data_IF_564918719507
#
_entry.id   IF_564918719507
#
_cell.length_a   1.000
_cell.length_b   1.000
_cell.length_c   1.000
_cell.angle_alpha   90.00
_cell.angle_beta   90.00
_cell.angle_gamma   90.00
#
_symmetry.space_group_name_H-M   'P 1'
#
loop_
_entity.id
_entity.type
_entity.pdbx_description
1 polymer ?
#
# COMPACT_ATOMS: atom_id res chain seq x y z
N UNK A 1 14.17 -4.41 -22.44
CA UNK A 1 12.84 -3.95 -21.41
C UNK A 1 12.94 -5.22 -20.44
N UNK A 2 13.31 -5.07 -19.20
CA UNK A 2 12.97 -5.99 -18.10
C UNK A 2 11.57 -5.64 -17.60
N UNK A 3 10.59 -6.60 -18.01
CA UNK A 3 9.34 -6.91 -17.56
C UNK A 3 9.53 -6.83 -15.69
N UNK A 4 8.97 -5.97 -14.94
CA UNK A 4 9.18 -6.44 -13.64
C UNK A 4 8.65 -7.26 -13.33
N UNK A 5 8.95 -8.18 -12.55
CA UNK A 5 8.47 -9.75 -12.48
C UNK A 5 8.64 -9.60 -10.92
N UNK A 6 7.66 -8.41 -10.40
CA UNK A 6 7.15 -8.51 -9.14
C UNK A 6 5.74 -9.56 -8.80
N UNK A 7 5.78 -10.10 -8.18
CA UNK A 7 4.43 -10.82 -7.75
C UNK A 7 3.41 -10.20 -6.75
N UNK A 8 2.42 -10.34 -6.91
CA UNK A 8 1.20 -9.31 -5.44
C UNK A 8 1.79 -10.66 -4.88
N UNK A 9 2.07 -10.03 -3.09
CA UNK A 9 1.90 -10.85 -2.44
C UNK A 9 1.00 -10.84 -1.35
N UNK A 10 0.49 -9.11 -0.88
CA UNK A 10 -0.42 -8.90 -0.42
C UNK A 10 -1.20 -7.68 -0.48
N UNK A 11 -1.97 -8.01 0.23
CA UNK A 11 -2.98 -6.46 0.19
C UNK A 11 -3.56 -5.77 1.62
N UNK A 12 -2.68 -4.44 1.82
CA UNK A 12 -3.63 -4.16 2.76
C UNK A 12 -4.47 -3.20 2.87
N UNK A 13 -5.60 -3.25 3.48
CA UNK A 13 -6.55 -2.39 3.81
C UNK A 13 -6.57 -0.75 4.50
N UNK A 14 -6.84 -0.03 4.26
CA UNK A 14 -6.37 0.99 5.63
C UNK A 14 -8.42 1.80 5.30
N UNK A 15 -9.39 1.35 6.45
CA UNK A 15 -10.25 2.34 6.73
C UNK A 15 -10.01 3.88 6.92
N UNK A 16 -10.82 4.58 6.29
CA UNK A 16 -10.66 5.99 6.14
C UNK A 16 -12.13 6.76 6.54
N UNK A 17 -13.04 5.98 6.81
CA UNK A 17 -14.23 6.68 6.84
C UNK A 17 -14.40 7.30 8.29
N UNK A 18 -14.88 9.03 8.23
CA UNK A 18 -14.65 9.59 9.04
C UNK A 18 -13.44 10.60 9.76
N UNK A 19 -12.38 10.09 8.91
CA UNK A 19 -10.97 10.36 9.21
C UNK A 19 -10.72 11.69 8.44
N UNK A 20 -10.04 12.72 9.16
CA UNK A 20 -9.61 13.98 8.15
C UNK A 20 -8.17 13.59 7.31
N UNK A 21 -8.20 14.74 6.40
CA UNK A 21 -7.54 14.12 4.84
C UNK A 21 -6.11 14.13 5.66
N UNK A 22 -5.64 14.63 6.77
CA UNK A 22 -4.12 14.30 8.01
C UNK A 22 -4.07 13.08 8.32
N UNK A 23 -5.02 12.76 8.81
CA UNK A 23 -5.29 11.69 9.66
C UNK A 23 -5.10 10.39 8.44
N UNK A 24 -6.00 10.51 7.15
CA UNK A 24 -5.64 9.56 6.55
C UNK A 24 -4.24 9.38 5.79
N UNK A 25 -3.52 10.85 5.57
CA UNK A 25 -2.11 10.86 5.16
C UNK A 25 -1.12 10.36 6.40
N UNK A 26 -1.38 10.30 7.32
CA UNK A 26 -0.56 9.57 8.12
C UNK A 26 -0.62 8.35 8.68
N UNK A 27 -2.13 7.77 8.16
CA UNK A 27 -2.19 6.17 8.14
C UNK A 27 -1.51 5.91 7.20
N UNK A 28 -1.49 6.21 6.20
CA UNK A 28 -1.33 5.75 4.61
C UNK A 28 0.24 6.03 5.03
N UNK A 29 1.05 6.49 4.85
CA UNK A 29 2.38 7.29 5.02
C UNK A 29 3.22 6.04 6.26
N UNK A 30 2.87 5.52 7.25
CA UNK A 30 2.60 4.58 7.98
C UNK A 30 2.84 3.17 8.10
N UNK A 31 1.65 2.93 6.75
CA UNK A 31 1.50 1.30 6.04
C UNK A 31 2.47 1.26 5.22
N UNK A 32 3.12 2.46 4.10
CA UNK A 32 4.05 2.59 3.42
C UNK A 32 5.08 2.37 3.97
N UNK A 33 5.62 3.02 4.91
CA UNK A 33 6.89 3.00 6.04
C UNK A 33 7.08 1.18 6.49
N UNK A 34 5.79 1.00 7.03
CA UNK A 34 5.43 -0.46 7.49
C UNK A 34 5.64 -1.67 6.33
N UNK A 35 5.49 -1.38 5.31
CA UNK A 35 5.28 -2.25 4.41
C UNK A 35 6.74 -2.54 3.54
N UNK A 36 7.78 -1.00 3.42
CA UNK A 36 8.87 -0.93 2.89
C UNK A 36 9.54 -1.77 4.20
N UNK A 37 9.70 -1.74 5.22
CA UNK A 37 10.25 -2.08 6.46
C UNK A 37 10.41 -3.75 6.63
N UNK A 38 9.46 -4.27 6.12
CA UNK A 38 9.15 -5.78 6.11
C UNK A 38 9.51 -5.82 4.88
N UNK A 39 9.99 -5.40 3.98
CA UNK A 39 10.60 -6.08 2.45
C UNK A 39 9.45 -6.08 1.53
N UNK A 40 8.29 -5.45 1.75
CA UNK A 40 7.45 -5.53 0.55
C UNK A 40 7.18 -4.02 -0.28
N UNK A 41 7.52 -4.23 -1.46
CA UNK A 41 7.24 -3.06 -2.74
C UNK A 41 5.67 -2.69 -2.50
N UNK A 42 5.50 -1.50 -2.53
CA UNK A 42 3.88 -0.55 -3.08
C UNK A 42 3.76 -1.22 -4.27
N UNK A 43 3.03 -1.85 -4.90
CA UNK A 43 2.95 -1.88 -6.77
C UNK A 43 1.49 -1.32 -6.84
N UNK A 44 0.54 -1.21 -6.07
CA UNK A 44 -0.57 -0.03 -6.81
C UNK A 44 -1.31 0.62 -4.69
N UNK A 45 -1.84 1.87 -5.31
CA UNK A 45 -2.88 2.36 -4.58
C UNK A 45 -3.85 2.84 -5.04
N UNK A 46 -5.13 2.54 -4.46
CA UNK A 46 -6.21 2.23 -5.01
C UNK A 46 -6.80 3.30 -3.76
N UNK A 47 -7.59 4.24 -4.10
CA UNK A 47 -8.73 5.02 -3.27
C UNK A 47 -10.23 4.62 -3.54
N UNK A 48 -10.96 4.71 -2.58
CA UNK A 48 -12.05 4.59 -2.50
C UNK A 48 -12.66 5.83 -1.58
N UNK A 49 -14.34 5.91 -1.33
CA UNK A 49 -14.57 6.98 -0.28
C UNK A 49 -14.23 6.65 1.02
N UNK A 50 -14.32 5.65 1.91
CA UNK A 50 -14.41 5.22 2.80
C UNK A 50 -12.70 4.23 3.16
N UNK A 51 -11.88 4.13 1.91
CA UNK A 51 -11.15 2.91 2.16
C UNK A 51 -9.73 3.15 1.02
N UNK A 52 -8.24 2.77 1.65
CA UNK A 52 -7.04 2.74 0.48
C UNK A 52 -7.11 1.45 0.81
N UNK A 53 -6.61 1.25 -0.44
CA UNK A 53 -5.89 -0.43 -1.08
C UNK A 53 -4.65 -0.48 -1.36
N UNK A 54 -3.69 -0.71 -0.57
CA UNK A 54 -2.13 -0.99 -0.74
C UNK A 54 -2.08 -2.13 -1.13
N UNK A 55 -1.29 -2.49 -2.48
CA UNK A 55 -0.98 -4.07 -3.28
C UNK A 55 0.03 -3.97 -2.91
N UNK A 56 0.56 -4.70 -1.89
CA UNK A 56 1.98 -5.59 -1.94
C UNK A 56 2.57 -6.63 -2.75
N UNK A 57 3.26 -6.37 -3.19
CA UNK A 57 4.69 -7.02 -3.88
C UNK A 57 5.62 -7.11 -3.16
N UNK A 58 6.38 -8.40 -3.88
CA UNK A 58 8.14 -8.49 -3.61
C UNK A 58 8.22 -8.84 -5.59
N UNK A 59 9.52 -8.36 -4.98
CA UNK A 59 10.52 -8.85 -6.68
C UNK A 59 10.77 -10.38 -6.60
N UNK A 60 10.38 -10.45 -7.97
CA UNK A 60 10.86 -12.45 -8.14
C UNK A 60 12.80 -12.51 -8.02
N UNK A 61 13.63 -12.68 -6.95
CA UNK A 61 14.70 -13.01 -7.22
C UNK A 61 15.14 -13.58 -7.90
#
# INVERSE_FOLDING_TARGET
MNLISSYITGIKVLDTAEESAQAIETMVNKAIAEARSNGFDILDLQMSDNNIVLVLGKNKE
#
